data_IF_893288868841
#
_entry.id   IF_893288868841
#
_cell.length_a   1.000
_cell.length_b   1.000
_cell.length_c   1.000
_cell.angle_alpha   90.00
_cell.angle_beta   90.00
_cell.angle_gamma   90.00
#
_symmetry.space_group_name_H-M   'P 1'
#
loop_
_entity.id
_entity.type
_entity.pdbx_description
1 polymer ?
#
# COMPACT_ATOMS: atom_id res chain seq x y z
N UNK A 1 9.03 14.43 32.47
CA UNK A 1 9.19 13.29 31.64
C UNK A 1 7.88 12.67 31.25
N UNK A 2 7.83 12.95 29.45
CA UNK A 2 6.75 13.03 28.99
C UNK A 2 7.67 12.03 28.16
N UNK A 3 7.81 10.67 28.41
CA UNK A 3 7.81 9.42 27.10
C UNK A 3 7.28 7.99 27.46
N UNK A 4 6.04 8.23 26.69
CA UNK A 4 5.50 6.66 26.75
C UNK A 4 6.20 5.98 26.05
N UNK A 5 5.40 4.31 26.76
CA UNK A 5 6.82 3.19 26.90
C UNK A 5 5.54 2.67 25.97
N UNK A 6 6.02 1.96 25.07
CA UNK A 6 5.09 0.63 23.76
C UNK A 6 5.82 -0.56 24.37
N UNK A 7 5.42 -1.47 25.00
CA UNK A 7 5.64 -3.08 25.14
C UNK A 7 4.86 -3.79 24.43
N UNK A 8 5.75 -4.37 22.93
CA UNK A 8 5.38 -5.32 22.41
C UNK A 8 6.42 -6.30 21.82
N UNK A 9 6.24 -7.75 21.38
CA UNK A 9 6.40 -9.03 20.62
C UNK A 9 6.22 -8.72 18.98
N UNK A 10 7.87 -9.49 18.53
CA UNK A 10 7.82 -9.79 17.57
C UNK A 10 6.37 -10.27 16.74
N UNK A 11 5.61 -11.52 17.64
CA UNK A 11 4.17 -11.66 16.98
C UNK A 11 3.48 -10.82 16.62
N UNK A 12 3.01 -9.37 17.31
CA UNK A 12 2.20 -8.46 17.35
C UNK A 12 2.43 -7.34 17.07
N UNK A 13 4.02 -6.62 16.73
CA UNK A 13 4.61 -5.58 16.19
C UNK A 13 3.76 -4.92 15.74
N UNK A 14 2.77 -5.60 14.52
CA UNK A 14 2.48 -4.60 13.72
C UNK A 14 0.99 -5.09 14.12
N UNK A 15 0.19 -3.19 13.84
CA UNK A 15 -0.66 -3.47 14.60
C UNK A 15 -2.33 -3.41 13.94
N UNK A 16 -3.47 -4.62 14.86
CA UNK A 16 -4.21 -5.22 14.49
C UNK A 16 -3.99 -6.23 13.73
N UNK A 17 -2.57 -7.11 13.76
CA UNK A 17 -2.11 -8.56 13.58
C UNK A 17 -1.43 -9.12 14.11
N UNK A 18 -1.91 -10.44 14.46
CA UNK A 18 -1.28 -11.34 15.77
C UNK A 18 -1.07 -12.40 14.60
N UNK A 19 0.24 -13.58 14.62
CA UNK A 19 0.65 -14.25 14.83
C UNK A 19 0.17 -15.53 15.75
N UNK A 20 -0.74 -16.28 15.14
CA UNK A 20 -1.43 -17.13 16.00
C UNK A 20 -0.88 -18.66 16.11
N UNK A 21 0.30 -18.94 15.00
CA UNK A 21 0.85 -20.62 14.95
C UNK A 21 2.18 -20.10 14.98
N UNK A 22 2.86 -20.99 15.04
CA UNK A 22 4.17 -21.23 14.65
C UNK A 22 5.02 -22.29 13.69
N UNK A 23 6.02 -21.49 13.05
CA UNK A 23 7.01 -22.38 12.07
C UNK A 23 7.74 -23.52 12.79
N UNK A 24 8.12 -24.11 11.81
CA UNK A 24 9.03 -24.98 12.31
C UNK A 24 10.46 -24.49 12.41
N UNK A 25 11.59 -25.15 13.19
CA UNK A 25 12.61 -24.34 13.47
C UNK A 25 13.21 -23.59 12.39
N UNK A 26 13.21 -24.86 10.67
CA UNK A 26 13.90 -24.71 9.75
C UNK A 26 13.20 -23.73 8.85
N UNK A 27 11.86 -23.90 8.80
CA UNK A 27 11.39 -22.92 8.07
C UNK A 27 11.39 -21.28 8.60
N UNK A 28 11.51 -21.63 9.82
CA UNK A 28 11.62 -20.03 10.76
C UNK A 28 12.77 -19.19 10.27
N UNK A 29 13.87 -20.37 10.35
CA UNK A 29 15.36 -19.93 9.74
C UNK A 29 15.23 -19.55 8.30
N UNK A 30 14.92 -20.08 7.31
CA UNK A 30 14.69 -19.79 6.63
C UNK A 30 14.00 -18.44 5.98
N UNK A 31 12.67 -18.23 6.46
CA UNK A 31 12.13 -16.86 6.49
C UNK A 31 13.06 -15.90 7.30
N UNK A 32 13.41 -16.28 8.33
CA UNK A 32 14.56 -15.12 8.78
C UNK A 32 15.74 -14.26 8.35
N UNK A 33 16.27 -15.26 6.94
CA UNK A 33 16.92 -14.42 5.93
C UNK A 33 17.07 -13.51 5.36
N UNK A 34 17.81 -12.91 5.93
CA UNK A 34 18.06 -11.20 5.17
C UNK A 34 17.90 -11.22 3.11
N UNK A 35 17.86 -12.11 2.66
CA UNK A 35 17.25 -12.54 1.30
C UNK A 35 16.27 -12.37 1.18
N UNK A 36 14.92 -12.68 2.05
CA UNK A 36 14.00 -12.70 1.75
C UNK A 36 13.10 -11.72 1.50
N UNK A 37 13.79 -10.10 1.70
CA UNK A 37 13.75 -8.90 1.26
C UNK A 37 13.28 -9.26 -0.22
N UNK A 38 14.36 -9.60 -1.15
CA UNK A 38 14.49 -10.00 -2.72
C UNK A 38 13.02 -10.82 -3.28
N UNK A 39 12.79 -11.83 -1.94
CA UNK A 39 11.86 -12.82 -2.65
C UNK A 39 10.25 -11.45 -2.63
N UNK A 40 10.29 -11.12 -1.26
CA UNK A 40 9.05 -10.37 -1.30
C UNK A 40 9.30 -9.21 -2.86
N UNK A 41 10.04 -8.53 -3.00
CA UNK A 41 10.47 -7.44 -3.98
C UNK A 41 9.92 -8.44 -5.31
N UNK A 42 10.65 -9.50 -5.32
CA UNK A 42 10.10 -10.46 -6.71
C UNK A 42 8.47 -10.46 -7.06
N UNK A 43 8.30 -11.00 -5.68
CA UNK A 43 6.94 -11.23 -5.88
C UNK A 43 6.04 -10.28 -5.58
N UNK A 44 5.80 -8.86 -5.55
CA UNK A 44 5.63 -8.08 -5.87
C UNK A 44 5.73 -7.70 -7.74
N UNK A 45 6.99 -7.37 -7.91
CA UNK A 45 7.25 -7.54 -9.39
C UNK A 45 6.34 -8.21 -10.11
N UNK A 46 6.33 -9.67 -10.35
CA UNK A 46 5.74 -10.67 -10.85
C UNK A 46 4.55 -9.87 -11.22
N UNK A 47 3.53 -9.43 -10.12
CA UNK A 47 1.87 -9.15 -10.69
C UNK A 47 2.17 -8.03 -11.42
N UNK A 48 2.84 -7.22 -11.75
CA UNK A 48 3.10 -6.10 -12.89
C UNK A 48 3.04 -6.61 -14.02
N UNK A 49 2.36 -6.75 -15.32
CA UNK A 49 2.40 -7.58 -16.39
C UNK A 49 1.46 -7.51 -17.70
N UNK A 50 1.28 -7.30 -18.69
CA UNK A 50 0.53 -6.74 -20.03
C UNK A 50 -0.42 -7.89 -19.99
N UNK A 51 -1.55 -7.65 -20.00
CA UNK A 51 -2.20 -8.95 -19.94
C UNK A 51 -2.40 -9.48 -21.79
N UNK A 52 -2.60 -10.53 -21.56
CA UNK A 52 -2.85 -10.82 -23.33
C UNK A 52 -4.14 -10.38 -23.94
N UNK A 53 -5.06 -10.26 -23.78
CA UNK A 53 -6.12 -9.91 -24.23
C UNK A 53 -6.34 -8.19 -24.08
N UNK A 54 -6.61 -7.43 -25.00
CA UNK A 54 -6.53 -6.28 -24.68
C UNK A 54 -7.91 -5.50 -25.33
N UNK A 55 -8.60 -4.82 -24.80
CA UNK A 55 -9.70 -4.19 -25.03
C UNK A 55 -10.25 -3.23 -26.15
N UNK A 56 -11.45 -3.17 -27.00
CA UNK A 56 -11.64 -1.72 -27.37
C UNK A 56 -12.54 -0.73 -26.76
N UNK A 57 -12.35 -0.28 -26.66
CA UNK A 57 -13.47 0.89 -24.96
C UNK A 57 -14.20 1.48 -25.96
N UNK A 58 -15.58 2.13 -25.66
CA UNK A 58 -16.48 2.55 -26.41
C UNK A 58 -16.69 3.88 -25.85
N UNK A 59 -16.59 5.42 -26.67
CA UNK A 59 -16.63 6.22 -25.90
C UNK A 59 -17.38 7.28 -27.14
N UNK A 60 -18.71 7.79 -26.79
CA UNK A 60 -18.81 8.94 -27.92
C UNK A 60 -19.09 8.31 -29.26
N UNK A 61 -19.66 6.80 -29.11
CA UNK A 61 -19.70 6.05 -30.50
C UNK A 61 -18.37 5.76 -30.88
N UNK A 62 -17.72 6.35 -30.82
CA UNK A 62 -15.71 5.86 -31.18
C UNK A 62 -15.34 4.68 -30.54
N UNK A 63 -14.68 3.79 -31.58
CA UNK A 63 -14.07 2.43 -30.73
C UNK A 63 -12.36 2.84 -30.11
N UNK A 64 -11.93 2.70 -29.38
CA UNK A 64 -10.27 3.54 -29.15
C UNK A 64 -9.89 1.80 -28.14
N UNK A 65 -9.31 1.52 -29.31
CA UNK A 65 -8.27 0.34 -28.83
C UNK A 65 -7.16 0.43 -28.02
N UNK A 66 -7.00 -0.17 -26.63
CA UNK A 66 -5.78 -0.22 -25.54
C UNK A 66 -4.99 -1.28 -26.24
N UNK A 67 -3.61 -0.43 -26.50
CA UNK A 67 -2.37 -1.12 -27.05
C UNK A 67 -1.33 -1.73 -25.98
N UNK A 68 -0.45 -2.48 -26.30
CA UNK A 68 0.39 -2.93 -25.68
C UNK A 68 1.56 -1.98 -25.25
N UNK A 69 1.40 -1.24 -25.98
CA UNK A 69 2.54 -0.22 -25.89
C UNK A 69 2.08 0.40 -24.85
N UNK A 70 0.86 1.29 -24.81
CA UNK A 70 0.08 1.76 -23.66
C UNK A 70 0.06 1.28 -22.33
N UNK A 71 0.45 0.16 -22.26
CA UNK A 71 0.48 -0.05 -20.72
C UNK A 71 1.98 -0.61 -20.19
N UNK A 72 2.76 -0.67 -21.60
CA UNK A 72 4.14 -0.79 -21.10
C UNK A 72 4.85 0.76 -21.01
N UNK A 73 4.20 1.67 -21.42
CA UNK A 73 4.51 3.44 -21.33
C UNK A 73 3.98 3.53 -20.29
N UNK A 74 2.79 3.27 -19.70
CA UNK A 74 2.14 3.54 -18.25
C UNK A 74 2.52 2.76 -17.26
N UNK A 75 3.03 1.49 -17.19
CA UNK A 75 4.36 0.56 -15.87
C UNK A 75 5.26 1.12 -16.37
N UNK A 76 6.35 1.72 -17.00
CA UNK A 76 7.20 2.65 -17.23
C UNK A 76 7.39 3.75 -16.19
N UNK A 77 5.93 4.82 -16.77
CA UNK A 77 6.44 5.67 -15.95
C UNK A 77 5.58 5.36 -14.18
N UNK A 78 4.63 4.62 -14.07
CA UNK A 78 4.63 4.20 -12.68
C UNK A 78 5.70 4.16 -11.90
N UNK A 79 6.66 3.11 -12.14
CA UNK A 79 7.98 2.96 -11.60
C UNK A 79 8.96 3.59 -11.69
N UNK A 80 8.82 4.76 -12.66
CA UNK A 80 9.62 5.60 -12.56
C UNK A 80 9.18 6.85 -11.22
N UNK A 81 8.33 6.83 -10.42
CA UNK A 81 8.15 7.24 -9.10
C UNK A 81 8.66 6.96 -8.31
N UNK A 82 8.90 6.24 -8.19
CA UNK A 82 10.28 5.20 -7.16
C UNK A 82 8.75 4.91 -5.81
N UNK A 83 7.34 5.36 -6.26
CA UNK A 83 6.14 4.88 -4.81
C UNK A 83 6.58 3.57 -4.58
N UNK A 84 5.82 3.47 -3.79
CA UNK A 84 5.39 1.63 -3.21
C UNK A 84 4.19 1.38 -4.30
N UNK A 85 4.31 0.07 -4.29
CA UNK A 85 3.33 -0.43 -5.26
C UNK A 85 2.01 -0.26 -5.57
N UNK A 86 1.33 0.07 -4.24
CA UNK A 86 -0.18 0.39 -4.24
C UNK A 86 -0.35 1.96 -4.77
N UNK A 87 0.65 2.70 -4.33
CA UNK A 87 0.63 4.38 -5.00
C UNK A 87 1.13 4.33 -6.06
N UNK A 88 1.82 3.77 -6.66
CA UNK A 88 2.45 3.84 -7.84
C UNK A 88 1.13 3.51 -9.39
N UNK A 89 0.27 2.54 -8.80
CA UNK A 89 -1.05 1.99 -9.55
C UNK A 89 -1.76 3.79 -9.92
N UNK A 90 -1.51 4.98 -9.17
CA UNK A 90 -2.73 6.18 -9.27
C UNK A 90 -1.67 6.65 -10.18
N UNK A 91 -0.26 6.82 -10.76
CA UNK A 91 0.07 7.35 -11.76
C UNK A 91 -0.06 6.03 -13.13
N UNK A 92 -0.06 4.80 -12.61
CA UNK A 92 -0.37 3.90 -14.06
C UNK A 92 -1.83 4.20 -14.79
N UNK A 93 -3.01 4.26 -13.92
CA UNK A 93 -3.97 4.66 -14.11
C UNK A 93 -4.07 6.01 -14.99
N UNK A 94 -3.96 7.02 -14.22
CA UNK A 94 -3.55 8.24 -14.99
C UNK A 94 -3.23 8.34 -16.60
N UNK A 95 -1.83 8.08 -16.81
CA UNK A 95 -1.20 7.48 -17.64
C UNK A 95 -2.14 6.67 -18.67
N UNK A 96 -2.90 5.53 -18.35
CA UNK A 96 -3.63 4.78 -19.06
C UNK A 96 -4.62 5.81 -20.02
N UNK A 97 -5.43 6.33 -18.91
CA UNK A 97 -6.60 7.11 -19.48
C UNK A 97 -6.12 8.58 -20.23
N UNK A 98 -4.81 9.06 -19.97
CA UNK A 98 -4.43 10.51 -20.53
C UNK A 98 -3.94 9.43 -22.20
N UNK A 99 -3.61 8.14 -22.60
CA UNK A 99 -3.17 7.85 -23.80
C UNK A 99 -4.61 7.49 -24.15
N UNK A 100 -5.27 6.94 -23.54
CA UNK A 100 -6.73 6.77 -24.57
C UNK A 100 -7.61 8.07 -24.63
N UNK A 101 -7.56 9.01 -23.64
CA UNK A 101 -7.92 9.87 -24.45
C UNK A 101 -7.21 10.86 -25.15
N UNK A 102 -6.21 10.93 -25.39
CA UNK A 102 -5.58 11.49 -26.33
C UNK A 102 -5.98 10.94 -27.65
N UNK A 103 -5.79 9.51 -27.74
CA UNK A 103 -6.50 8.71 -29.17
C UNK A 103 -7.72 9.27 -29.33
N UNK A 104 -8.90 9.72 -27.81
CA UNK A 104 -10.42 9.47 -28.65
C UNK A 104 -10.05 11.39 -29.28
N UNK A 105 -9.43 12.33 -28.14
CA UNK A 105 -9.45 13.63 -29.36
C UNK A 105 -8.48 13.79 -30.61
N UNK A 106 -7.90 12.91 -31.61
CA UNK A 106 -7.52 12.65 -32.63
C UNK A 106 -8.48 12.07 -33.25
N UNK A 107 -9.44 11.40 -33.01
CA UNK A 107 -10.74 11.43 -33.41
C UNK A 107 -11.81 12.56 -34.04
N UNK A 108 -11.65 13.52 -32.95
CA UNK A 108 -12.80 14.52 -33.26
C UNK A 108 -12.15 15.40 -34.45
N UNK A 109 -13.49 15.78 -35.24
CA UNK A 109 -12.93 16.99 -35.76
C UNK A 109 -12.90 18.19 -35.40
N UNK A 110 -13.33 18.56 -34.06
CA UNK A 110 -13.11 19.79 -33.27
C UNK A 110 -12.73 19.66 -31.68
N UNK A 111 -12.55 21.49 -31.06
CA UNK A 111 -12.32 21.35 -29.63
C UNK A 111 -13.34 21.01 -28.70
N UNK A 112 -12.97 19.83 -27.97
CA UNK A 112 -14.67 19.58 -26.52
C UNK A 112 -13.52 20.48 -25.46
N UNK A 113 -15.14 20.86 -25.04
CA UNK A 113 -14.58 21.62 -23.76
C UNK A 113 -14.38 21.06 -22.49
N UNK A 114 -14.26 21.39 -21.45
CA UNK A 114 -13.59 21.27 -20.07
C UNK A 114 -14.84 20.30 -19.37
N UNK A 115 -16.15 20.71 -20.11
CA UNK A 115 -17.20 19.44 -19.37
C UNK A 115 -17.35 18.51 -20.09
N UNK A 116 -17.28 18.12 -21.26
CA UNK A 116 -16.70 17.04 -22.40
C UNK A 116 -15.67 16.06 -21.64
N UNK A 117 -14.19 16.78 -21.70
CA UNK A 117 -13.54 16.41 -21.68
C UNK A 117 -13.34 15.22 -19.91
N UNK A 118 -14.52 16.05 -19.27
CA UNK A 118 -14.59 15.52 -17.91
C UNK A 118 -15.31 14.48 -17.84
N UNK A 119 -16.46 14.02 -18.54
CA UNK A 119 -17.37 13.11 -19.04
C UNK A 119 -16.97 12.23 -20.08
N UNK A 120 -15.87 12.13 -20.86
CA UNK A 120 -14.83 10.96 -21.43
C UNK A 120 -14.74 10.27 -20.44
N UNK A 121 -13.91 11.46 -19.57
CA UNK A 121 -12.42 10.75 -18.65
C UNK A 121 -13.43 10.01 -17.52
N UNK A 122 -14.49 10.26 -17.06
CA UNK A 122 -15.91 9.44 -16.36
C UNK A 122 -16.28 8.36 -16.89
N UNK A 123 -16.49 8.35 -18.26
CA UNK A 123 -16.43 7.05 -19.21
C UNK A 123 -15.71 5.84 -19.46
N UNK A 124 -14.85 6.51 -19.08
CA UNK A 124 -12.87 6.13 -19.27
C UNK A 124 -13.55 4.82 -17.89
N UNK A 125 -13.45 5.60 -17.35
CA UNK A 125 -13.55 5.00 -15.67
C UNK A 125 -14.46 4.19 -15.28
N UNK A 126 -15.73 4.16 -15.46
CA UNK A 126 -16.80 3.50 -15.35
C UNK A 126 -16.72 2.25 -16.53
N UNK A 127 -15.90 2.25 -17.61
CA UNK A 127 -15.59 1.16 -18.62
C UNK A 127 -15.44 -0.45 -17.87
N UNK A 128 -15.99 -1.54 -17.89
CA UNK A 128 -15.24 -2.54 -17.03
C UNK A 128 -14.91 -3.19 -18.09
N UNK A 129 -14.75 -3.32 -19.06
CA UNK A 129 -13.29 -4.10 -19.72
C UNK A 129 -12.19 -3.25 -19.29
N UNK A 130 -11.97 -1.89 -19.51
CA UNK A 130 -10.77 -1.25 -19.27
C UNK A 130 -10.28 -1.24 -17.26
N UNK A 131 -11.43 -1.30 -16.89
CA UNK A 131 -11.08 -1.54 -14.96
C UNK A 131 -10.41 -3.17 -14.72
N UNK A 132 -11.39 -4.18 -15.86
CA UNK A 132 -10.38 -5.37 -15.16
C UNK A 132 -8.97 -5.47 -15.81
N UNK A 133 -8.69 -4.85 -17.19
CA UNK A 133 -7.54 -5.14 -18.05
C UNK A 133 -7.02 -3.88 -17.20
N UNK A 134 -7.09 -2.96 -16.22
CA UNK A 134 -6.02 -2.30 -15.28
C UNK A 134 -5.86 -2.65 -14.35
N UNK A 135 -6.67 -3.54 -13.55
CA UNK A 135 -6.67 -4.46 -12.57
C UNK A 135 -5.10 -6.00 -12.72
N UNK A 136 -5.54 -6.24 -14.33
CA UNK A 136 -5.20 -7.43 -14.47
C UNK A 136 -3.79 -7.08 -14.52
N UNK A 137 -3.24 -5.84 -15.28
CA UNK A 137 -1.92 -4.99 -15.52
C UNK A 137 -1.20 -4.93 -14.61
N UNK A 138 -1.77 -4.35 -13.57
CA UNK A 138 -1.10 -3.72 -12.10
C UNK A 138 -2.01 -4.22 -11.08
N UNK A 139 -2.00 -5.05 -10.45
CA UNK A 139 -2.90 -5.67 -9.34
C UNK A 139 -2.91 -5.08 -8.13
N UNK A 140 -3.71 -4.28 -7.63
CA UNK A 140 -3.47 -3.63 -5.95
C UNK A 140 -3.54 -4.61 -4.96
N UNK A 141 -3.24 -4.66 -3.99
CA UNK A 141 -3.00 -5.98 -2.89
C UNK A 141 -2.42 -5.37 -1.48
N UNK A 142 -3.16 -6.27 -0.53
CA UNK A 142 -3.03 -6.45 0.89
C UNK A 142 -1.31 -7.43 1.02
N UNK A 143 -0.34 -6.73 2.29
CA UNK A 143 0.44 -7.56 2.73
C UNK A 143 0.34 -9.31 2.82
N UNK A 144 -0.94 -9.20 3.91
CA UNK A 144 -1.01 -10.86 4.09
C UNK A 144 -1.86 -11.46 2.80
N UNK A 145 -2.75 -10.90 1.80
CA UNK A 145 -2.53 -11.55 0.58
C UNK A 145 -1.67 -11.93 -0.11
N UNK A 146 -0.20 -11.47 0.00
CA UNK A 146 0.91 -11.30 -0.68
C UNK A 146 1.79 -12.84 0.04
N UNK A 147 1.43 -12.69 1.39
CA UNK A 147 2.49 -13.67 2.12
C UNK A 147 1.49 -15.03 1.95
N UNK A 148 0.29 -14.95 1.93
CA UNK A 148 -0.74 -16.11 1.74
C UNK A 148 -0.50 -17.21 0.42
N UNK A 149 -0.30 -15.71 -1.00
CA UNK A 149 -0.04 -16.31 -2.09
C UNK A 149 1.58 -17.32 -1.99
N UNK A 150 2.05 -16.27 -1.40
CA UNK A 150 3.74 -17.02 -1.53
C UNK A 150 4.14 -18.12 -1.11
N UNK A 151 3.37 -18.81 0.11
CA UNK A 151 3.77 -19.54 0.50
C UNK A 151 2.36 -21.21 0.12
N UNK A 152 1.29 -20.57 -0.40
CA UNK A 152 0.42 -21.50 -1.07
C UNK A 152 0.95 -21.56 -2.36
N UNK A 153 2.30 -21.65 -3.28
CA UNK A 153 2.26 -21.54 -4.58
C UNK A 153 3.74 -22.02 -5.09
N UNK A 154 4.67 -23.52 -4.77
CA UNK A 154 5.73 -23.61 -4.67
C UNK A 154 6.33 -23.16 -5.96
N UNK A 155 5.85 -23.78 -6.87
CA UNK A 155 6.11 -23.07 -8.71
C UNK A 155 6.51 -21.54 -8.46
N UNK A 156 5.71 -21.00 -7.80
CA UNK A 156 5.47 -19.27 -7.67
C UNK A 156 7.26 -19.32 -6.99
N UNK A 157 7.57 -19.95 -5.62
CA UNK A 157 7.91 -19.38 -4.63
C UNK A 157 9.90 -19.51 -5.61
N UNK A 158 9.55 -20.94 -6.03
CA UNK A 158 10.67 -21.17 -6.99
C UNK A 158 11.50 -19.71 -7.97
N UNK A 159 10.55 -19.21 -8.57
CA UNK A 159 10.82 -18.24 -9.45
C UNK A 159 11.44 -16.77 -8.43
N UNK A 160 10.87 -16.75 -7.68
CA UNK A 160 11.05 -15.29 -6.83
C UNK A 160 12.28 -15.73 -5.79
N UNK A 161 12.76 -17.01 -5.26
CA UNK A 161 13.75 -17.62 -4.49
C UNK A 161 14.29 -18.65 -4.91
N UNK A 162 15.27 -18.41 -6.36
CA UNK A 162 15.87 -19.46 -7.08
C UNK A 162 17.23 -20.01 -6.33
N UNK A 163 17.41 -19.63 -5.16
CA UNK A 163 18.78 -20.15 -3.81
C UNK A 163 18.09 -21.20 -2.81
N UNK A 164 16.79 -21.42 -3.00
CA UNK A 164 16.02 -22.40 -2.10
C UNK A 164 16.16 -24.19 -3.08
N UNK A 165 16.26 -24.65 -2.21
CA UNK A 165 16.14 -25.85 -2.71
C UNK A 165 14.87 -26.57 -2.60
N UNK A 166 14.55 -27.74 -3.34
CA UNK A 166 13.34 -28.39 -3.43
C UNK A 166 12.75 -28.65 -1.78
N UNK A 167 13.49 -29.15 -1.06
CA UNK A 167 13.47 -29.23 0.67
C UNK A 167 12.92 -28.01 0.86
N UNK A 168 13.69 -26.84 0.61
CA UNK A 168 13.58 -25.40 1.50
C UNK A 168 11.87 -25.00 1.26
N UNK A 169 11.62 -25.49 -0.28
CA UNK A 169 10.44 -24.81 -0.43
C UNK A 169 9.23 -25.56 -0.12
N UNK A 170 9.29 -26.79 -0.11
CA UNK A 170 8.29 -27.43 0.38
C UNK A 170 8.35 -27.54 2.21
N UNK A 171 9.14 -26.83 2.34
CA UNK A 171 9.23 -26.68 3.94
C UNK A 171 8.34 -25.27 4.38
N UNK A 172 8.11 -24.18 3.17
CA UNK A 172 7.56 -23.01 3.50
C UNK A 172 6.44 -23.20 2.76
N UNK A 173 6.20 -23.95 2.18
CA UNK A 173 4.84 -24.12 1.58
C UNK A 173 3.68 -24.63 2.48
N UNK A 174 2.46 -24.12 2.03
CA UNK A 174 1.43 -24.08 3.13
C UNK A 174 -0.15 -23.44 2.61
N UNK A 175 -1.11 -24.61 2.40
CA UNK A 175 -2.46 -24.29 1.97
C UNK A 175 -2.51 -22.90 2.07
N UNK A 176 -3.36 -22.63 1.08
CA UNK A 176 -4.21 -21.09 0.95
C UNK A 176 -4.77 -20.40 2.46
N UNK A 177 -5.01 -19.90 2.78
CA UNK A 177 -6.10 -19.17 4.19
C UNK A 177 -4.93 -19.66 5.41
N UNK A 178 -3.99 -20.54 5.39
CA UNK A 178 -3.22 -20.87 6.83
C UNK A 178 -2.87 -19.63 7.54
N UNK A 179 -3.18 -19.85 8.98
CA UNK A 179 -2.30 -18.83 9.88
C UNK A 179 -1.20 -18.31 9.99
N UNK A 180 -1.45 -16.92 9.97
CA UNK A 180 0.29 -16.21 9.77
C UNK A 180 0.99 -17.30 11.08
N UNK A 181 2.39 -17.34 10.98
CA UNK A 181 3.01 -17.43 11.97
C UNK A 181 4.23 -16.45 12.55
N UNK A 182 4.75 -16.70 13.35
CA UNK A 182 5.69 -15.46 13.92
C UNK A 182 6.62 -15.26 12.89
N UNK A 183 7.08 -16.07 12.36
CA UNK A 183 8.01 -15.86 11.41
C UNK A 183 7.73 -15.02 10.08
N UNK A 184 6.25 -14.79 9.83
CA UNK A 184 5.98 -13.76 8.88
C UNK A 184 5.65 -13.07 8.83
N UNK A 185 6.10 -12.68 10.10
CA UNK A 185 5.12 -10.98 10.47
C UNK A 185 6.55 -9.87 10.04
N UNK A 186 8.09 -10.14 10.21
CA UNK A 186 8.75 -9.28 9.85
C UNK A 186 8.96 -9.25 7.79
N UNK A 187 8.38 -10.10 7.36
CA UNK A 187 7.80 -10.72 5.68
C UNK A 187 6.88 -10.00 5.57
N UNK A 188 5.86 -9.95 6.30
CA UNK A 188 4.52 -9.04 5.92
C UNK A 188 5.05 -7.51 6.17
N UNK A 189 5.26 -7.25 7.04
CA UNK A 189 5.86 -5.66 7.35
C UNK A 189 6.45 -5.35 5.82
N UNK A 190 7.70 -6.03 5.44
CA UNK A 190 8.39 -5.89 4.24
C UNK A 190 7.62 -5.59 3.31
N UNK A 191 6.46 -6.81 2.98
CA UNK A 191 5.24 -6.55 1.97
C UNK A 191 4.72 -5.28 2.12
N UNK A 192 4.17 -5.01 3.21
CA UNK A 192 3.68 -3.63 3.65
C UNK A 192 4.44 -2.18 3.27
N UNK A 193 5.79 -2.25 3.36
CA UNK A 193 6.62 -1.62 3.04
C UNK A 193 6.85 -1.46 1.48
N UNK A 194 6.67 -2.30 0.47
CA UNK A 194 7.06 -2.25 -0.55
C UNK A 194 5.60 -1.92 -1.32
N UNK A 195 4.21 -2.30 -0.82
CA UNK A 195 3.32 -2.33 -1.23
C UNK A 195 2.66 -0.85 -0.92
N UNK A 196 3.06 0.27 0.06
CA UNK A 196 2.65 0.84 0.37
C UNK A 196 1.20 0.68 1.31
N UNK A 197 0.24 1.79 1.49
CA UNK A 197 -1.31 1.54 2.11
C UNK A 197 -1.83 0.71 1.58
N UNK A 198 -3.11 0.23 2.20
CA UNK A 198 -4.16 -1.05 1.66
C UNK A 198 -4.87 0.09 0.83
N UNK A 199 -4.89 -0.62 -0.26
CA UNK A 199 -5.74 0.27 -1.46
C UNK A 199 -7.31 0.41 -1.07
N UNK A 200 -7.79 -0.64 0.02
CA UNK A 200 -9.02 0.04 0.52
C UNK A 200 -8.97 1.28 1.19
N UNK A 201 -8.14 0.87 2.30
CA UNK A 201 -7.98 1.39 3.31
C UNK A 201 -7.48 3.65 2.78
N UNK A 202 -6.83 3.37 1.90
CA UNK A 202 -6.17 4.78 1.28
C UNK A 202 -7.85 5.13 0.49
N UNK A 203 -7.73 4.40 -0.31
CA UNK A 203 -9.66 5.15 -1.10
C UNK A 203 -11.05 5.84 0.30
N UNK A 204 -11.19 5.19 1.09
CA UNK A 204 -11.79 5.51 2.19
C UNK A 204 -11.32 6.62 2.98
N UNK A 205 -9.65 6.55 3.01
CA UNK A 205 -9.24 7.61 3.69
C UNK A 205 -9.79 9.04 2.75
N UNK A 206 -9.35 9.09 1.53
CA UNK A 206 -9.34 10.27 0.81
C UNK A 206 -10.86 10.16 0.42
N UNK A 207 -11.55 9.44 0.54
CA UNK A 207 -13.10 9.87 0.37
C UNK A 207 -13.70 10.64 1.37
N UNK A 208 -13.17 10.51 2.60
CA UNK A 208 -13.71 10.89 3.61
C UNK A 208 -12.82 12.29 3.92
N UNK A 209 -11.91 12.51 3.76
CA UNK A 209 -11.03 13.67 3.55
C UNK A 209 -11.44 14.93 2.21
N UNK A 210 -11.81 13.84 1.11
CA UNK A 210 -12.85 15.25 0.18
C UNK A 210 -13.97 15.70 0.77
N UNK A 211 -14.77 14.65 1.67
CA UNK A 211 -16.18 14.61 1.99
C UNK A 211 -16.15 16.18 3.06
N UNK A 212 -15.01 16.11 3.66
CA UNK A 212 -14.52 16.76 4.90
C UNK A 212 -13.89 18.60 4.31
N UNK A 213 -13.06 17.75 3.13
CA UNK A 213 -13.22 19.21 2.68
C UNK A 213 -14.55 20.00 2.03
N UNK A 214 -15.53 19.58 1.48
CA UNK A 214 -16.56 19.85 0.96
C UNK A 214 -17.82 20.41 1.88
N UNK A 215 -17.77 19.53 2.86
CA UNK A 215 -18.16 20.01 4.25
C UNK A 215 -17.53 21.41 5.05
N UNK A 216 -15.92 21.71 4.53
CA UNK A 216 -15.76 23.08 5.06
C UNK A 216 -15.64 23.83 4.15
N UNK A 217 -15.73 23.69 3.25
CA UNK A 217 -15.89 24.82 1.31
C UNK A 217 -17.31 25.24 1.39
N UNK A 218 -18.73 24.51 2.23
CA UNK A 218 -19.72 24.53 2.23
C UNK A 218 -20.06 25.14 3.45
N UNK A 219 -19.95 25.11 4.82
CA UNK A 219 -19.58 25.68 6.13
C UNK A 219 -19.29 27.65 5.81
N UNK A 220 -17.51 27.07 5.15
CA UNK A 220 -16.66 28.63 4.82
C UNK A 220 -18.11 29.66 3.66
N UNK A 221 -18.46 28.92 2.98
CA UNK A 221 -19.54 29.69 1.86
C UNK A 221 -20.38 30.23 2.50
N UNK A 222 -21.55 29.59 3.61
CA UNK A 222 -22.65 29.58 4.18
C UNK A 222 -22.18 30.93 5.65
N UNK A 223 -21.04 30.52 6.44
CA UNK A 223 -20.64 31.44 6.90
C UNK A 223 -20.35 33.37 6.28
N UNK A 224 -19.63 33.27 5.19
CA UNK A 224 -19.32 34.34 4.04
C UNK A 224 -20.89 34.71 3.93
N UNK A 225 -21.87 33.97 3.36
CA UNK A 225 -22.78 34.54 2.84
C UNK A 225 -24.05 35.13 4.25
N UNK A 226 -23.63 34.44 5.42
CA UNK A 226 -24.54 34.92 6.49
C UNK A 226 -23.67 36.64 7.12
N UNK A 227 -22.60 36.98 6.38
CA UNK A 227 -21.47 37.92 7.56
C UNK A 227 -20.90 37.74 8.22
N UNK A 228 -20.80 36.37 8.79
CA UNK A 228 -20.31 36.27 10.05
C UNK A 228 -18.65 35.95 9.40
N UNK A 229 -17.69 36.71 9.20
CA UNK A 229 -16.52 35.78 8.86
C UNK A 229 -15.11 36.53 9.50
N UNK A 230 -15.45 37.24 10.46
CA UNK A 230 -14.08 37.80 11.41
C UNK A 230 -14.08 36.92 12.73
N UNK A 231 -14.03 35.84 12.62
CA UNK A 231 -14.27 35.08 13.86
C UNK A 231 -12.35 33.80 13.58
N UNK A 232 -11.56 34.96 14.76
CA UNK A 232 -9.98 34.15 14.88
C UNK A 232 -9.85 32.66 15.40
N UNK A 233 -10.92 31.86 15.46
CA UNK A 233 -10.94 30.99 16.22
C UNK A 233 -11.56 29.97 15.39
N UNK A 234 -11.07 28.98 14.58
CA UNK A 234 -11.69 27.46 14.33
C UNK A 234 -11.91 26.71 15.51
N UNK A 235 -13.40 25.76 15.02
CA UNK A 235 -13.81 24.78 16.15
C UNK A 235 -12.31 24.02 16.48
N UNK A 236 -11.65 23.36 15.41
CA UNK A 236 -10.27 22.33 15.14
C UNK A 236 -9.40 23.32 16.12
N UNK A 237 -8.87 24.78 16.55
CA UNK A 237 -8.18 25.62 16.90
C UNK A 237 -8.55 24.59 18.94
N UNK A 238 -10.00 25.03 19.33
CA UNK A 238 -10.43 24.65 20.37
C UNK A 238 -10.04 23.03 20.63
N UNK A 239 -10.65 21.96 20.29
CA UNK A 239 -9.94 20.81 19.72
C UNK A 239 -8.71 20.04 20.38
N UNK A 240 -7.86 20.98 19.29
CA UNK A 240 -6.38 20.70 19.73
C UNK A 240 -6.13 21.05 21.38
N UNK A 241 -6.66 22.59 21.47
CA UNK A 241 -5.73 23.45 22.93
C UNK A 241 -6.96 22.16 24.14
N UNK A 242 -7.66 21.43 24.19
CA UNK A 242 -8.46 20.37 24.76
C UNK A 242 -7.55 18.84 24.99
N UNK A 243 -6.70 18.68 23.52
CA UNK A 243 -6.04 17.49 23.29
C UNK A 243 -4.12 17.85 24.44
N UNK A 244 -4.63 18.27 25.50
CA UNK A 244 -3.09 18.51 26.46
C UNK A 244 -1.77 16.65 26.17
N UNK A 245 -1.11 16.77 26.16
CA UNK A 245 -0.03 15.94 26.05
C UNK A 245 -0.02 14.85 27.56
N UNK A 246 -0.86 13.97 27.12
CA UNK A 246 -0.79 12.82 27.95
C UNK A 246 -0.09 11.51 27.55
N UNK A 247 1.38 11.28 28.24
CA UNK A 247 1.71 10.35 27.56
C UNK A 247 1.47 8.73 27.39
N UNK A 248 0.18 8.75 27.97
CA UNK A 248 -0.65 7.12 28.01
C UNK A 248 -1.26 7.65 26.61
N UNK A 249 -1.70 8.89 25.73
CA UNK A 249 -2.44 8.85 24.77
C UNK A 249 -1.49 9.04 23.66
N UNK A 250 0.07 9.87 23.59
CA UNK A 250 1.11 9.18 22.98
C UNK A 250 1.73 7.42 23.07
N UNK A 251 1.31 6.90 23.61
CA UNK A 251 2.02 5.67 23.69
C UNK A 251 0.81 4.72 22.72
N UNK A 252 -0.25 5.05 23.14
CA UNK A 252 -1.40 4.54 22.30
C UNK A 252 -1.61 4.42 20.96
N UNK A 253 -1.62 6.01 20.24
CA UNK A 253 -1.35 6.78 19.34
C UNK A 253 0.03 5.77 18.57
N UNK A 254 1.19 5.98 19.16
CA UNK A 254 2.22 5.23 18.76
C UNK A 254 1.75 3.66 18.63
N UNK A 255 1.44 2.63 19.51
CA UNK A 255 1.11 1.35 19.49
C UNK A 255 0.52 1.36 18.56
N UNK A 256 -0.72 2.35 17.71
CA UNK A 256 -1.94 1.90 16.91
C UNK A 256 -1.00 2.02 15.62
N UNK A 257 0.00 2.97 15.26
CA UNK A 257 0.38 3.35 14.01
C UNK A 257 1.87 2.43 13.58
N UNK A 258 1.79 1.71 12.94
CA UNK A 258 3.21 0.64 12.00
C UNK A 258 4.11 1.40 11.74
N UNK A 259 3.84 2.79 10.92
CA UNK A 259 5.04 3.98 10.75
C UNK A 259 5.18 4.87 11.65
N UNK A 260 5.11 4.30 12.94
CA UNK A 260 5.88 5.58 13.92
C UNK A 260 7.02 5.26 13.95
N UNK A 261 7.84 6.12 14.40
CA UNK A 261 9.09 6.40 14.41
C UNK A 261 9.67 6.42 16.15
N UNK A 262 10.44 5.10 16.72
CA UNK A 262 10.45 5.64 18.34
C UNK A 262 12.21 6.41 17.83
N UNK A 263 12.18 6.83 19.11
CA UNK A 263 13.21 7.58 19.52
C UNK A 263 14.61 6.36 20.21
N UNK A 264 13.96 5.59 20.61
CA UNK A 264 14.71 4.28 21.29
C UNK A 264 14.49 3.56 21.13
N UNK A 265 14.47 2.23 21.23
CA UNK A 265 14.19 1.06 20.84
C UNK A 265 15.54 0.23 21.92
N UNK A 266 14.36 -0.71 22.94
CA UNK A 266 14.91 -1.79 23.97
C UNK A 266 13.89 -3.35 23.19
N UNK A 267 15.39 -3.80 23.08
CA UNK A 267 15.66 -5.60 22.54
C UNK A 267 16.11 -6.26 23.92
N UNK A 268 15.18 -7.15 24.66
CA UNK A 268 15.87 -8.11 25.44
C UNK A 268 15.61 -9.24 24.37
N UNK A 269 16.75 -10.83 25.09
CA UNK A 269 16.61 -11.67 24.24
C UNK A 269 16.93 -11.52 22.64
N UNK A 270 17.57 -10.58 22.31
CA UNK A 270 18.22 -10.40 21.18
C UNK A 270 19.06 -11.49 20.23
N UNK A 271 19.25 -11.82 21.26
CA UNK A 271 19.34 -13.52 20.17
C UNK A 271 18.72 -14.47 19.64
N UNK A 272 17.55 -14.26 20.30
CA UNK A 272 16.62 -15.08 18.99
C UNK A 272 16.15 -14.33 17.84
N UNK A 273 16.30 -12.93 17.76
CA UNK A 273 16.30 -12.13 16.29
C UNK A 273 16.43 -12.41 15.26
N UNK A 274 15.72 -12.96 14.36
CA UNK A 274 16.58 -12.77 12.73
C UNK A 274 16.81 -11.54 12.19
N UNK A 275 17.54 -11.68 10.72
CA UNK A 275 18.06 -10.49 9.76
C UNK A 275 16.76 -10.04 9.75
N UNK A 276 15.54 -10.60 9.42
CA UNK A 276 14.22 -9.80 8.69
C UNK A 276 13.62 -9.16 10.18
N UNK A 277 13.35 -9.79 11.19
CA UNK A 277 13.32 -9.25 12.46
C UNK A 277 14.05 -7.59 12.62
N UNK A 278 14.97 -7.57 12.89
CA UNK A 278 15.73 -6.40 12.68
C UNK A 278 15.97 -5.53 11.72
N UNK A 279 15.59 -5.89 10.99
CA UNK A 279 15.12 -4.83 9.39
C UNK A 279 13.94 -4.30 9.94
N UNK A 280 13.06 -4.84 10.66
CA UNK A 280 11.50 -4.54 10.77
C UNK A 280 11.62 -3.79 11.78
N UNK A 281 12.68 -3.51 12.73
CA UNK A 281 12.62 -2.89 13.94
C UNK A 281 13.71 -1.44 13.89
N UNK A 282 14.68 -1.90 12.93
CA UNK A 282 15.39 -0.72 12.44
C UNK A 282 14.23 0.36 11.37
N UNK A 283 13.69 0.05 10.66
CA UNK A 283 12.31 0.70 9.68
C UNK A 283 12.04 1.76 11.17
N UNK A 284 11.54 1.30 12.41
CA UNK A 284 11.07 2.07 13.57
C UNK A 284 11.86 2.69 14.47
N UNK A 285 13.37 2.52 13.87
CA UNK A 285 14.18 3.60 14.52
C UNK A 285 15.48 3.77 13.93
N UNK A 286 14.73 4.76 12.71
CA UNK A 286 16.46 5.23 12.05
C UNK A 286 17.18 5.85 12.47
N UNK A 287 17.41 6.41 13.73
CA UNK A 287 18.47 6.56 14.63
C UNK A 287 19.46 5.70 14.70
N UNK A 288 18.86 4.47 14.61
CA UNK A 288 19.93 3.18 15.54
C UNK A 288 19.90 3.23 16.91
N UNK A 289 19.03 3.95 17.67
CA UNK A 289 19.31 4.27 19.23
C UNK A 289 18.35 2.83 19.66
N UNK A 290 19.82 1.66 19.50
CA UNK A 290 19.16 0.68 20.47
C UNK A 290 20.21 0.13 21.93
N UNK A 291 19.02 -0.49 22.50
CA UNK A 291 19.73 -1.21 23.90
C UNK A 291 19.25 -2.41 23.42
N UNK A 292 20.56 -3.38 23.34
CA UNK A 292 20.10 -4.89 22.96
C UNK A 292 20.84 -5.93 23.94
N UNK A 293 20.07 -6.42 24.92
CA UNK A 293 20.61 -7.04 25.94
C UNK A 293 20.32 -8.97 25.11
#
# INVERSE_FOLDING_TARGET
>A
GETGVVSRTISDLIPGICATDEDSPYAAKLKGMYRMRTVIANAIAARIRVPKNLPTIHVGGFGIPLLKEDIEIAQSDAQRTHQPHNQARNTFIKTVLSILKNRYLEKLDYVPDQAELNDITSQLRLDDKLRITLNLAWLPMTGEWLIDQLFAKPDKLRTYAPWLSDEDINSLTRPKGSPLTRSDIPLLDEAMELLGPDPKLDAQRSAAQAKKLEEQQFAADTLAQAGIGNGIVTADMLLDNLQGDDAGMLARKAASDREWTYGHVVVDEAQELTAMDWRMLIRRCPSRSFTIV
#
